data_IF_447471211704
#
_entry.id   IF_447471211704
#
_cell.length_a   1.000
_cell.length_b   1.000
_cell.length_c   1.000
_cell.angle_alpha   90.00
_cell.angle_beta   90.00
_cell.angle_gamma   90.00
#
_symmetry.space_group_name_H-M   'P 1'
#
loop_
_entity.id
_entity.type
_entity.pdbx_description
1 polymer ?
#
# COMPACT_ATOMS: atom_id res chain seq x y z
N UNK A 1 -10.95 19.75 4.08
CA UNK A 1 -10.73 20.76 3.56
C UNK A 1 -11.12 21.13 2.29
N UNK A 2 -11.71 22.21 1.65
CA UNK A 2 -12.24 22.97 0.70
C UNK A 2 -11.42 23.04 -0.55
N UNK A 3 -10.03 22.82 -0.44
CA UNK A 3 -9.45 22.86 -1.37
C UNK A 3 -9.01 21.83 -2.35
N UNK A 4 -9.86 20.64 -2.32
CA UNK A 4 -10.07 19.57 -3.28
C UNK A 4 -11.68 19.32 -3.66
N UNK A 5 -12.13 20.81 -4.07
CA UNK A 5 -13.82 20.45 -4.06
C UNK A 5 -14.65 19.91 -4.89
N UNK A 6 -14.35 18.65 -5.25
CA UNK A 6 -14.91 17.51 -5.94
C UNK A 6 -14.90 16.11 -5.36
N UNK A 7 -15.86 15.93 -4.62
CA UNK A 7 -16.04 14.51 -3.96
C UNK A 7 -15.11 13.99 -3.71
N UNK A 8 -15.52 12.70 -3.02
CA UNK A 8 -14.29 12.25 -2.10
C UNK A 8 -13.59 11.09 -3.15
N UNK A 9 -12.62 10.84 -3.34
CA UNK A 9 -11.89 9.76 -3.85
C UNK A 9 -10.98 10.39 -4.92
N UNK A 10 -11.44 11.55 -6.27
CA UNK A 10 -11.91 12.02 -7.55
C UNK A 10 -10.53 11.97 -7.72
N UNK A 11 -9.62 12.25 -7.26
CA UNK A 11 -7.88 12.94 -7.29
C UNK A 11 -7.30 12.02 -6.95
N UNK A 12 -7.87 10.84 -5.89
CA UNK A 12 -6.71 9.41 -5.59
C UNK A 12 -6.10 9.07 -6.38
N UNK A 13 -6.42 8.39 -7.47
CA UNK A 13 -5.47 7.71 -8.67
C UNK A 13 -4.49 8.50 -9.26
N UNK A 14 -4.31 9.38 -9.73
CA UNK A 14 -3.19 10.68 -10.08
C UNK A 14 -2.28 10.92 -8.63
N UNK A 15 -3.01 11.42 -7.60
CA UNK A 15 -2.13 11.35 -5.96
C UNK A 15 -1.73 10.11 -5.82
N UNK A 16 -1.97 8.70 -6.04
CA UNK A 16 -1.65 7.53 -5.84
C UNK A 16 -0.44 7.14 -6.89
N UNK A 17 -0.39 7.89 -8.38
CA UNK A 17 0.93 7.99 -8.81
C UNK A 17 2.05 8.61 -8.91
N UNK A 18 1.55 10.00 -7.98
CA UNK A 18 2.66 10.58 -7.07
C UNK A 18 3.48 10.06 -6.07
N UNK A 19 2.49 9.50 -5.17
CA UNK A 19 3.02 8.57 -4.03
C UNK A 19 4.02 7.51 -4.62
N UNK A 20 3.86 6.90 -5.48
CA UNK A 20 4.40 5.91 -6.31
C UNK A 20 6.12 6.43 -7.00
N UNK A 21 6.06 7.72 -7.55
CA UNK A 21 7.28 8.34 -7.81
C UNK A 21 7.76 8.44 -6.54
N UNK A 22 7.75 9.74 -5.79
CA UNK A 22 7.97 9.70 -4.87
C UNK A 22 8.73 8.64 -3.68
N UNK A 23 8.31 7.51 -3.75
CA UNK A 23 8.96 6.69 -3.43
C UNK A 23 10.38 6.03 -3.87
N UNK A 24 10.33 6.48 -5.17
CA UNK A 24 11.74 6.32 -6.36
C UNK A 24 12.97 7.55 -5.73
N UNK A 25 12.28 8.69 -5.25
CA UNK A 25 13.15 10.07 -5.66
C UNK A 25 13.33 10.30 -3.65
N UNK A 26 12.77 9.79 -2.95
CA UNK A 26 12.57 9.59 -1.35
C UNK A 26 12.75 8.41 -0.67
N UNK A 27 12.98 7.89 0.17
CA UNK A 27 13.64 7.06 1.00
C UNK A 27 11.65 7.43 1.79
N UNK A 28 11.03 6.59 1.70
CA UNK A 28 9.69 6.78 2.51
C UNK A 28 9.18 6.54 3.67
N UNK A 29 10.60 5.76 4.50
CA UNK A 29 10.69 5.88 5.84
C UNK A 29 11.23 6.87 6.75
N UNK A 30 11.79 7.86 5.64
CA UNK A 30 12.39 9.39 5.96
C UNK A 30 10.83 10.26 5.53
N UNK A 31 9.69 10.37 5.33
CA UNK A 31 8.82 10.55 4.65
C UNK A 31 8.27 11.95 6.09
N UNK A 32 8.13 13.09 5.67
CA UNK A 32 7.84 14.26 6.44
C UNK A 32 6.64 14.48 6.36
N UNK A 33 5.85 15.23 6.84
CA UNK A 33 4.40 16.41 6.26
C UNK A 33 4.76 17.14 4.67
N UNK A 34 5.85 17.22 4.89
CA UNK A 34 6.23 18.16 3.80
C UNK A 34 5.90 17.47 1.93
N UNK A 35 6.44 16.37 2.90
CA UNK A 35 6.58 15.32 1.09
C UNK A 35 5.27 14.68 0.73
N UNK A 36 4.43 14.42 2.44
CA UNK A 36 2.88 13.94 1.83
C UNK A 36 2.24 15.05 0.99
N UNK A 37 2.71 16.25 1.68
CA UNK A 37 1.88 17.79 1.10
C UNK A 37 1.99 17.81 0.11
N UNK A 38 3.17 17.53 -0.39
CA UNK A 38 4.19 17.67 -2.04
C UNK A 38 3.47 16.29 -2.87
N UNK A 39 2.92 15.35 -2.29
CA UNK A 39 2.88 14.54 -2.98
C UNK A 39 0.68 14.80 -3.36
N UNK A 40 0.32 15.48 -2.45
CA UNK A 40 -1.37 16.01 -2.85
C UNK A 40 -1.42 16.76 -3.34
N UNK A 41 -0.18 18.07 -3.58
CA UNK A 41 -0.18 19.20 -4.35
C UNK A 41 0.30 18.69 -5.91
N UNK A 42 1.03 17.54 -6.19
CA UNK A 42 1.69 17.60 -7.60
C UNK A 42 0.73 16.28 -7.85
N UNK A 43 -0.31 15.69 -7.17
CA UNK A 43 -1.34 14.97 -7.68
C UNK A 43 -2.72 15.35 -8.43
N UNK A 44 -2.89 16.94 -7.43
CA UNK A 44 -3.91 17.73 -7.89
C UNK A 44 -3.54 18.04 -9.04
N UNK A 45 -1.93 18.72 -9.33
CA UNK A 45 -1.65 19.35 -10.75
C UNK A 45 -1.77 18.08 -12.06
N UNK A 46 -1.39 17.14 -11.78
CA UNK A 46 -1.96 15.55 -12.69
C UNK A 46 -3.06 15.34 -12.79
N UNK A 47 -3.95 15.49 -11.90
CA UNK A 47 -5.49 15.69 -12.03
C UNK A 47 -6.18 16.60 -12.84
N UNK A 48 -5.66 17.37 -12.59
CA UNK A 48 -6.26 18.46 -13.46
C UNK A 48 -5.55 18.59 -15.03
N UNK A 49 -4.12 18.23 -15.36
CA UNK A 49 -4.11 18.26 -16.70
C UNK A 49 -4.46 16.87 -16.81
N UNK A 50 -5.03 15.54 -16.26
CA UNK A 50 -5.40 14.03 -16.59
C UNK A 50 -6.92 14.80 -17.55
N UNK A 51 -7.69 15.55 -16.46
CA UNK A 51 -9.17 16.12 -17.02
C UNK A 51 -8.86 17.15 -18.60
N UNK A 52 -7.93 17.72 -18.47
CA UNK A 52 -7.88 18.51 -19.56
C UNK A 52 -7.58 17.95 -20.72
N UNK A 53 -6.44 16.80 -21.07
CA UNK A 53 -6.43 15.92 -21.82
C UNK A 53 -7.74 15.08 -22.31
N UNK A 54 -8.38 14.46 -21.21
CA UNK A 54 -9.65 13.93 -21.52
C UNK A 54 -11.04 14.72 -22.13
N UNK A 55 -10.77 15.90 -21.69
CA UNK A 55 -12.07 16.88 -22.38
C UNK A 55 -13.04 16.56 -22.42
N UNK A 56 -14.34 16.99 -23.16
CA UNK A 56 -15.17 16.55 -23.02
C UNK A 56 -15.75 15.08 -23.09
N UNK A 57 -15.12 14.45 -23.23
CA UNK A 57 -15.66 13.26 -23.68
C UNK A 57 -15.34 12.12 -22.18
N UNK A 58 -14.86 12.92 -21.03
CA UNK A 58 -14.62 12.17 -19.47
C UNK A 58 -16.18 13.23 -19.12
N UNK A 59 -17.49 12.57 -18.17
CA UNK A 59 -17.79 12.98 -17.71
C UNK A 59 -17.81 12.21 -15.96
N UNK A 60 -17.06 13.71 -14.96
CA UNK A 60 -16.62 13.34 -14.37
C UNK A 60 -17.55 12.92 -12.60
N UNK A 61 -19.06 13.32 -13.18
CA UNK A 61 -20.25 12.94 -12.47
C UNK A 61 -20.42 11.14 -12.30
N UNK A 62 -20.77 10.88 -13.77
CA UNK A 62 -20.96 9.88 -14.16
C UNK A 62 -19.81 8.51 -14.01
N UNK A 63 -18.21 8.86 -14.41
CA UNK A 63 -17.23 8.17 -14.26
C UNK A 63 -16.29 8.62 -12.93
N UNK A 64 -15.57 7.54 -12.60
CA UNK A 64 -14.48 7.44 -11.91
C UNK A 64 -13.07 7.94 -12.61
N UNK A 65 -12.08 8.41 -12.19
CA UNK A 65 -11.24 8.84 -12.79
C UNK A 65 -10.41 7.27 -12.16
N UNK A 66 -10.19 6.62 -12.84
CA UNK A 66 -9.19 5.38 -12.74
C UNK A 66 -7.61 5.55 -13.18
N UNK A 67 -7.04 4.58 -12.09
CA UNK A 67 -5.35 4.69 -12.58
C UNK A 67 -4.77 4.40 -14.24
N UNK A 68 -6.19 3.99 -14.81
CA UNK A 68 -6.08 3.71 -16.54
C UNK A 68 -6.33 4.92 -17.40
N UNK A 69 -6.90 6.09 -16.86
CA UNK A 69 -7.28 7.16 -17.72
C UNK A 69 -5.87 8.32 -17.37
N UNK A 70 -5.00 7.99 -16.17
CA UNK A 70 -4.21 9.24 -15.59
C UNK A 70 -3.41 9.72 -16.96
N UNK A 71 -2.88 10.55 -16.83
CA UNK A 71 -1.93 11.20 -17.77
C UNK A 71 -0.57 10.37 -17.61
N UNK A 72 0.01 9.84 -18.49
CA UNK A 72 1.55 8.67 -18.16
C UNK A 72 2.86 9.56 -17.96
N UNK A 73 2.91 10.54 -18.66
CA UNK A 73 3.68 11.73 -18.81
C UNK A 73 3.48 12.92 -17.98
N UNK A 74 4.25 13.27 -16.66
CA UNK A 74 3.91 14.64 -15.56
C UNK A 74 5.51 14.54 -14.88
N UNK A 75 5.33 15.02 -14.31
CA UNK A 75 6.98 16.05 -13.21
C UNK A 75 6.41 15.99 -12.09
N UNK A 76 7.93 15.66 -11.24
CA UNK A 76 7.81 15.57 -9.94
C UNK A 76 9.13 16.72 -9.91
N UNK A 77 8.77 17.58 -9.34
CA UNK A 77 9.42 19.01 -9.61
C UNK A 77 10.27 19.16 -10.66
N UNK A 78 11.45 19.44 -11.14
CA UNK A 78 12.15 19.54 -12.45
C UNK A 78 12.01 18.25 -13.18
N UNK A 79 12.21 16.82 -12.46
CA UNK A 79 12.18 15.92 -12.90
C UNK A 79 11.04 15.33 -13.77
N UNK A 80 11.32 14.94 -15.24
CA UNK A 80 10.50 14.69 -15.83
C UNK A 80 10.14 12.92 -15.23
N UNK A 81 8.63 12.70 -15.40
CA UNK A 81 8.14 11.11 -14.62
C UNK A 81 7.86 10.67 -15.99
N UNK A 82 7.64 9.45 -16.08
CA UNK A 82 6.15 9.16 -17.08
C UNK A 82 5.83 7.75 -15.67
N UNK A 83 5.15 6.75 -16.32
CA UNK A 83 4.49 5.49 -15.81
C UNK A 83 3.54 4.49 -16.72
N UNK A 84 4.18 3.47 -16.98
CA UNK A 84 3.32 2.31 -17.17
C UNK A 84 3.01 1.18 -16.30
N UNK A 85 2.13 0.41 -17.07
CA UNK A 85 0.40 -0.30 -16.10
C UNK A 85 0.75 -2.06 -16.68
N UNK A 86 1.03 -2.41 -16.01
CA UNK A 86 0.96 -3.76 -16.12
C UNK A 86 -0.20 -4.55 -16.56
N UNK A 87 -0.32 -5.80 -17.03
CA UNK A 87 -1.67 -6.18 -17.85
C UNK A 87 -1.50 -7.52 -16.53
N UNK A 88 -1.14 -7.38 -15.64
CA UNK A 88 -1.17 -8.58 -14.64
C UNK A 88 -1.56 -8.31 -13.03
N UNK A 89 -3.11 -7.18 -13.36
CA UNK A 89 -3.96 -7.34 -12.54
C UNK A 89 -4.29 -8.13 -11.32
N UNK A 90 -4.10 -8.07 -10.65
CA UNK A 90 -5.53 -8.69 -9.24
C UNK A 90 -6.76 -8.75 -9.00
N UNK A 91 -7.73 -9.48 -9.14
CA UNK A 91 -9.33 -8.96 -9.08
C UNK A 91 -9.89 -9.76 -8.26
N UNK A 92 -10.69 -9.14 -7.47
CA UNK A 92 -11.38 -9.80 -6.75
C UNK A 92 -12.45 -9.40 -5.69
N UNK A 93 -12.59 -9.74 -5.10
CA UNK A 93 -13.82 -9.06 -3.67
C UNK A 93 -13.17 -8.48 -2.71
N UNK A 94 -13.51 -7.43 -1.82
CA UNK A 94 -12.22 -6.83 -0.63
C UNK A 94 -12.46 -7.95 0.29
N UNK A 95 -13.90 -8.36 1.27
CA UNK A 95 -13.70 -9.80 2.31
C UNK A 95 -14.75 -10.08 1.75
N UNK A 96 -14.29 -11.21 1.46
CA UNK A 96 -14.75 -12.46 1.10
C UNK A 96 -14.24 -13.87 1.82
N UNK A 97 -14.81 -14.85 2.31
CA UNK A 97 -14.60 -16.20 2.70
C UNK A 97 -15.19 -17.62 1.30
N UNK A 98 -14.77 -17.27 0.56
CA UNK A 98 -15.22 -18.23 -0.70
C UNK A 98 -13.84 -18.60 -1.12
N UNK A 99 -13.20 -19.76 -1.29
CA UNK A 99 -12.52 -20.79 -1.59
C UNK A 99 -12.13 -20.78 -3.34
N UNK A 100 -12.78 -19.91 -3.59
CA UNK A 100 -12.86 -19.55 -5.56
C UNK A 100 -12.64 -18.51 -6.02
N UNK A 101 -13.09 -17.31 -5.04
CA UNK A 101 -13.31 -15.73 -5.21
C UNK A 101 -12.01 -15.22 -4.17
N UNK A 102 -10.58 -14.47 -5.03
CA UNK A 102 -9.90 -13.92 -4.18
C UNK A 102 -10.04 -13.40 -3.63
N UNK A 103 -9.58 -12.60 -2.14
CA UNK A 103 -9.99 -11.81 -1.20
C UNK A 103 -9.03 -10.46 -1.44
N UNK A 104 -8.91 -9.54 -0.97
CA UNK A 104 -7.79 -8.65 -1.04
C UNK A 104 -6.91 -9.17 -0.37
N UNK A 105 -6.36 -9.87 1.14
CA UNK A 105 -5.32 -10.21 1.35
C UNK A 105 -4.52 -11.07 -0.02
N UNK A 106 -5.16 -12.49 -0.41
CA UNK A 106 -4.47 -13.10 -1.57
C UNK A 106 -4.23 -12.23 -2.71
N UNK A 107 -5.33 -11.51 -3.04
CA UNK A 107 -4.77 -10.33 -4.41
C UNK A 107 -3.25 -9.40 -3.93
N UNK A 108 -3.16 -9.14 -2.65
CA UNK A 108 -2.05 -8.42 -2.26
C UNK A 108 -0.91 -9.66 -1.99
N UNK A 109 -1.24 -10.63 -1.75
CA UNK A 109 0.24 -11.63 -1.76
C UNK A 109 0.46 -12.00 -3.23
N UNK A 110 -0.91 -12.48 -3.76
CA UNK A 110 0.11 -12.43 -5.49
C UNK A 110 0.43 -11.48 -6.21
N UNK A 111 0.35 -10.09 -5.71
CA UNK A 111 0.85 -9.10 -6.30
C UNK A 111 2.25 -8.90 -6.06
N UNK A 112 2.72 -9.26 -5.47
CA UNK A 112 3.47 -8.74 -4.37
C UNK A 112 4.67 -10.56 -4.43
N UNK A 113 3.95 -11.47 -5.33
CA UNK A 113 5.06 -12.51 -6.19
C UNK A 113 6.05 -11.88 -7.09
N UNK A 114 5.08 -11.53 -7.78
CA UNK A 114 5.75 -10.33 -9.20
C UNK A 114 6.52 -8.85 -9.34
N UNK A 115 5.56 -8.28 -8.71
CA UNK A 115 5.45 -6.64 -8.27
C UNK A 115 6.37 -5.75 -7.19
N UNK A 116 6.46 -4.80 -7.25
CA UNK A 116 6.97 -3.73 -5.89
C UNK A 116 6.16 -2.71 -6.03
N UNK A 117 5.21 -1.95 -7.05
CA UNK A 117 4.42 -0.98 -6.93
C UNK A 117 3.02 -1.36 -7.88
N UNK A 118 2.12 -0.53 -6.77
CA UNK A 118 0.61 -0.84 -7.75
C UNK A 118 -0.33 0.00 -6.93
N UNK A 119 -1.27 0.48 -7.78
CA UNK A 119 -2.39 0.79 -6.85
C UNK A 119 -3.34 -0.04 -6.55
N UNK A 120 -4.03 0.28 -5.49
CA UNK A 120 -5.72 -1.02 -5.14
C UNK A 120 -6.76 0.31 -5.57
N UNK A 121 -7.47 -0.17 -6.77
CA UNK A 121 -8.77 0.87 -6.59
C UNK A 121 -10.16 -0.13 -6.25
N UNK A 122 -11.18 0.35 -5.74
CA UNK A 122 -12.06 0.08 -5.34
C UNK A 122 -13.35 0.92 -5.55
N UNK A 123 -14.87 1.27 -5.66
CA UNK A 123 -15.61 2.21 -5.60
C UNK A 123 -15.38 3.34 -4.32
N UNK A 124 -14.92 2.94 -2.91
CA UNK A 124 -14.43 3.51 -2.22
C UNK A 124 -13.19 4.35 -1.63
N UNK A 125 -12.15 3.65 -2.23
CA UNK A 125 -10.70 3.71 -1.66
C UNK A 125 -9.89 3.24 -3.05
N UNK A 126 -9.02 4.55 -2.82
CA UNK A 126 -7.97 4.19 -4.03
C UNK A 126 -6.34 4.52 -2.88
N UNK A 127 -6.04 3.83 -3.51
CA UNK A 127 -4.64 3.99 -2.43
C UNK A 127 -3.07 3.56 -3.11
N UNK A 128 -1.85 3.77 -2.93
CA UNK A 128 -0.83 3.47 -3.70
C UNK A 128 -0.30 2.37 -2.58
N UNK A 129 0.65 1.21 -3.21
CA UNK A 129 1.02 -0.01 -2.41
C UNK A 129 2.18 0.15 -3.22
N UNK A 130 3.32 -0.45 -2.16
CA UNK A 130 4.76 -1.13 -2.47
C UNK A 130 5.10 -1.09 -1.13
N UNK A 131 6.57 -2.06 -2.11
CA UNK A 131 7.60 -2.88 -1.05
C UNK A 131 8.81 -2.35 -1.70
N UNK A 132 9.92 -1.90 -0.97
CA UNK A 132 10.88 -1.64 -1.31
C UNK A 132 12.08 -2.56 -1.51
N UNK A 133 12.85 -2.72 -2.15
CA UNK A 133 13.97 -4.12 -2.64
C UNK A 133 14.93 -3.91 -1.69
N UNK A 134 15.52 -2.77 -0.97
CA UNK A 134 16.65 -2.36 -0.56
C UNK A 134 16.03 -2.80 1.66
N UNK A 135 14.88 -2.19 1.68
CA UNK A 135 14.42 -3.08 3.14
C UNK A 135 13.33 -3.57 2.74
N UNK A 136 13.34 -5.23 1.93
CA UNK A 136 12.67 -6.42 2.18
C UNK A 136 11.80 -6.85 3.42
N UNK A 137 10.79 -6.41 3.52
CA UNK A 137 9.76 -6.98 4.58
C UNK A 137 8.58 -6.21 4.95
N UNK A 138 8.78 -5.17 4.65
CA UNK A 138 7.76 -3.68 4.69
C UNK A 138 7.05 -3.58 3.76
N UNK A 139 5.06 -3.90 3.91
CA UNK A 139 4.36 -3.22 2.89
C UNK A 139 4.41 -1.34 3.39
N UNK A 140 4.39 -0.64 2.08
CA UNK A 140 4.09 0.76 2.37
C UNK A 140 2.96 0.96 1.73
N UNK A 141 1.98 2.16 2.49
CA UNK A 141 0.82 2.14 1.81
C UNK A 141 0.32 3.58 2.44
N UNK A 142 0.31 4.54 0.67
CA UNK A 142 0.13 5.89 1.11
C UNK A 142 -1.74 6.10 1.02
N UNK A 143 -2.35 6.29 1.49
CA UNK A 143 -3.97 7.15 1.77
C UNK A 143 -4.23 8.18 1.31
N UNK A 144 -4.50 8.92 0.26
CA UNK A 144 -4.72 10.14 -0.28
C UNK A 144 -5.94 10.72 0.37
N UNK A 145 -7.21 9.65 1.30
CA UNK A 145 -7.84 10.17 2.26
C UNK A 145 -7.98 10.59 3.36
N UNK A 146 -9.08 11.35 3.97
CA UNK A 146 -8.73 11.78 5.35
C UNK A 146 -8.68 11.03 6.46
N UNK A 147 -7.56 10.82 7.03
CA UNK A 147 -7.07 9.63 8.28
C UNK A 147 -6.98 10.39 9.43
N UNK A 148 -6.52 9.67 10.63
CA UNK A 148 -6.47 10.20 11.82
C UNK A 148 -4.94 9.59 12.06
N UNK A 149 -4.56 9.55 13.14
CA UNK A 149 -2.92 9.24 13.47
C UNK A 149 -2.81 7.43 13.21
N UNK A 150 -4.00 6.89 13.38
CA UNK A 150 -3.74 5.38 13.35
C UNK A 150 -4.01 4.61 11.86
N UNK A 151 -4.04 5.74 11.28
CA UNK A 151 -4.15 5.38 9.27
C UNK A 151 -5.64 5.22 9.37
N UNK A 152 -6.66 5.19 10.41
CA UNK A 152 -7.99 4.92 10.07
C UNK A 152 -8.88 6.06 9.78
N UNK A 153 -9.99 6.07 8.91
CA UNK A 153 -10.77 7.33 8.70
C UNK A 153 -11.12 8.26 9.84
N UNK A 154 -10.81 9.57 9.74
CA UNK A 154 -11.29 10.84 10.06
C UNK A 154 -11.76 11.70 9.82
N UNK A 155 -12.88 12.17 9.94
CA UNK A 155 -13.51 13.68 9.44
C UNK A 155 -12.64 14.76 9.29
N UNK A 156 -12.03 15.44 8.24
CA UNK A 156 -10.93 16.47 8.60
C UNK A 156 -9.59 16.09 8.91
N UNK A 157 -9.48 14.61 8.94
CA UNK A 157 -8.05 14.38 8.73
C UNK A 157 -7.22 14.46 7.83
N UNK A 158 -5.96 14.16 7.70
CA UNK A 158 -5.54 13.91 6.48
C UNK A 158 -4.72 12.65 5.41
N UNK A 159 -4.05 13.01 4.63
CA UNK A 159 -3.26 11.98 3.78
C UNK A 159 -2.44 11.39 4.90
N UNK A 160 -1.73 10.05 4.89
CA UNK A 160 -1.17 9.48 5.67
C UNK A 160 0.32 8.63 4.38
N UNK A 161 1.18 8.76 5.40
CA UNK A 161 1.99 7.09 5.16
C UNK A 161 2.09 5.91 6.23
N UNK A 162 1.60 4.68 5.71
CA UNK A 162 1.51 3.76 6.46
C UNK A 162 2.66 2.83 6.35
N UNK A 163 3.54 2.37 7.16
CA UNK A 163 4.25 0.99 7.04
C UNK A 163 3.70 -0.37 7.78
N UNK A 164 3.39 -1.35 7.26
CA UNK A 164 3.09 -2.46 7.22
C UNK A 164 3.89 -3.76 8.01
N UNK A 165 4.32 -5.09 8.61
CA UNK A 165 5.37 -5.49 9.06
C UNK A 165 5.03 -6.97 7.61
N UNK A 166 3.50 -6.89 7.55
CA UNK A 166 2.99 -8.17 6.84
C UNK A 166 1.86 -7.53 5.93
N UNK A 167 1.97 -8.49 4.80
CA UNK A 167 0.41 -8.11 4.01
C UNK A 167 -0.71 -8.30 4.22
N UNK A 168 -1.13 -9.23 5.62
CA UNK A 168 -2.30 -9.21 6.25
C UNK A 168 -2.67 -8.34 7.08
N UNK A 169 -1.19 -7.31 7.48
CA UNK A 169 -2.19 -6.11 8.17
C UNK A 169 -1.77 -4.88 7.40
N UNK A 170 -1.58 -4.98 5.97
CA UNK A 170 -1.76 -4.09 5.25
C UNK A 170 -3.40 -4.44 4.75
N UNK A 171 -3.32 -5.38 4.29
CA UNK A 171 -5.13 -5.66 3.77
C UNK A 171 -6.10 -5.46 5.18
N UNK A 172 -5.97 -5.88 6.57
CA UNK A 172 -6.90 -6.00 7.44
C UNK A 172 -7.31 -4.35 7.41
N UNK A 173 -6.16 -3.50 7.35
CA UNK A 173 -6.22 -2.56 7.71
C UNK A 173 -6.67 -1.58 6.74
N UNK A 174 -6.56 -2.20 5.01
CA UNK A 174 -7.37 -1.54 3.80
C UNK A 174 -8.71 -1.80 4.21
N UNK A 175 -9.35 -2.82 4.68
CA UNK A 175 -10.64 -3.58 4.66
C UNK A 175 -11.64 -2.63 6.15
N UNK A 176 -10.56 -2.61 6.84
CA UNK A 176 -11.04 -1.52 8.21
C UNK A 176 -11.56 -0.11 7.34
N UNK A 177 -11.20 0.54 6.31
CA UNK A 177 -11.08 2.03 5.98
C UNK A 177 -12.00 1.88 4.92
N UNK A 178 -12.26 0.40 4.53
CA UNK A 178 -13.74 0.35 3.87
C UNK A 178 -14.81 0.72 4.89
N UNK A 179 -15.46 1.78 5.05
CA UNK A 179 -16.23 2.02 6.46
C UNK A 179 -17.72 1.98 6.30
N UNK A 180 -17.81 2.09 4.68
CA UNK A 180 -19.15 1.53 4.69
C UNK A 180 -19.31 0.06 4.42
N UNK A 181 -19.80 -0.81 5.43
CA UNK A 181 -19.66 -2.67 5.36
C UNK A 181 -20.25 -3.07 4.07
N UNK A 182 -21.48 -2.10 3.68
CA UNK A 182 -21.88 -2.90 2.43
C UNK A 182 -20.98 -3.42 1.26
N UNK A 183 -20.22 -2.12 1.20
CA UNK A 183 -18.69 -2.04 0.31
C UNK A 183 -17.50 -2.91 0.35
N UNK A 184 -17.83 -3.50 1.97
CA UNK A 184 -16.79 -4.62 1.67
C UNK A 184 -16.96 -5.96 0.90
N UNK A 185 -18.77 -6.06 0.66
CA UNK A 185 -18.05 -7.08 -0.17
C UNK A 185 -18.09 -6.64 -1.91
N UNK A 186 -17.81 -5.51 -1.94
CA UNK A 186 -17.34 -5.13 -3.78
C UNK A 186 -16.53 -5.03 -4.22
N UNK A 187 -16.18 -5.37 -5.47
CA UNK A 187 -14.59 -5.45 -6.24
C UNK A 187 -13.42 -4.43 -6.11
N UNK A 188 -12.39 -5.12 -5.95
CA UNK A 188 -11.24 -4.92 -5.54
C UNK A 188 -10.59 -4.96 -7.48
N UNK A 189 -9.35 -4.18 -7.52
CA UNK A 189 -8.62 -4.18 -8.59
C UNK A 189 -7.18 -3.91 -8.19
N UNK A 190 -6.28 -4.75 -8.22
CA UNK A 190 -4.68 -3.85 -7.82
C UNK A 190 -3.64 -3.91 -9.34
N UNK A 191 -3.73 -2.97 -9.97
CA UNK A 191 -2.85 -2.49 -10.94
C UNK A 191 -1.32 -2.84 -10.90
N UNK A 192 -0.55 -3.41 -11.54
CA UNK A 192 0.70 -3.01 -11.01
C UNK A 192 1.22 -1.58 -12.10
N UNK A 193 1.75 -1.07 -11.46
CA UNK A 193 2.82 0.38 -12.02
C UNK A 193 3.97 0.08 -11.90
N UNK A 194 4.62 0.60 -13.36
CA UNK A 194 6.18 0.89 -13.34
C UNK A 194 6.15 2.00 -13.94
N UNK A 195 7.31 2.75 -12.95
CA UNK A 195 7.61 4.53 -13.14
C UNK A 195 9.12 4.74 -12.95
N UNK A 196 8.99 5.67 -14.08
CA UNK A 196 10.71 5.88 -14.33
C UNK A 196 10.41 7.95 -13.98
N UNK A 197 11.10 8.29 -13.10
CA UNK A 197 11.71 9.52 -12.54
C UNK A 197 12.92 10.00 -12.24
N UNK A 198 13.20 10.93 -13.32
CA UNK A 198 14.32 11.40 -13.64
C UNK A 198 15.31 9.73 -14.08
N UNK A 199 16.24 9.73 -12.99
CA UNK A 199 17.49 8.29 -13.21
C UNK A 199 16.92 7.57 -12.76
N UNK A 200 16.10 7.04 -11.39
CA UNK A 200 15.45 6.36 -10.84
C UNK A 200 14.05 5.91 -11.81
N UNK A 201 13.98 4.06 -11.47
CA UNK A 201 12.87 3.74 -11.92
C UNK A 201 12.13 2.56 -10.76
N UNK A 202 11.42 2.02 -10.88
CA UNK A 202 11.00 0.57 -10.59
C UNK A 202 11.70 -0.80 -10.97
N UNK A 203 12.03 -1.37 -10.12
CA UNK A 203 13.00 -2.21 -10.31
C UNK A 203 12.03 -3.76 -10.51
N UNK A 204 11.92 -4.72 -10.92
CA UNK A 204 11.63 -5.91 -11.02
C UNK A 204 11.32 -6.82 -9.60
N UNK A 205 10.60 -7.13 -9.41
CA UNK A 205 10.68 -8.23 -8.04
C UNK A 205 11.54 -8.91 -8.05
N UNK A 206 13.29 -9.58 -7.18
CA UNK A 206 13.65 -10.30 -7.60
C UNK A 206 12.80 -11.60 -6.53
N UNK A 207 13.01 -12.93 -7.42
CA UNK A 207 12.04 -14.44 -6.48
C UNK A 207 13.25 -14.15 -5.62
N UNK A 208 12.48 -13.95 -4.54
CA UNK A 208 12.69 -14.42 -3.12
C UNK A 208 13.17 -15.76 -3.46
N UNK A 209 14.27 -16.64 -3.02
CA UNK A 209 14.67 -17.98 -2.62
C UNK A 209 13.54 -18.36 -1.69
N UNK A 210 12.42 -19.54 -2.05
CA UNK A 210 11.77 -19.66 -1.07
C UNK A 210 12.77 -20.72 0.02
N UNK A 211 13.25 -20.28 0.83
CA UNK A 211 14.10 -21.49 1.80
C UNK A 211 12.73 -22.27 2.46
N UNK A 212 12.93 -23.53 1.56
CA UNK A 212 11.84 -24.87 1.97
C UNK A 212 12.61 -24.65 3.02
N UNK A 213 12.66 -24.33 4.49
CA UNK A 213 12.93 -24.71 5.85
C UNK A 213 11.98 -25.74 6.10
N UNK A 214 12.79 -26.77 6.11
CA UNK A 214 12.63 -28.66 6.61
C UNK A 214 12.34 -27.77 8.10
N UNK A 215 11.22 -28.13 8.64
CA UNK A 215 10.93 -27.57 9.94
C UNK A 215 11.37 -28.98 10.77
N UNK A 216 13.21 -29.08 10.70
CA UNK A 216 13.27 -29.93 11.78
C UNK A 216 12.83 -29.91 13.20
N UNK A 217 11.83 -30.39 13.59
CA UNK A 217 11.49 -30.81 14.58
C UNK A 217 12.72 -30.63 15.92
N UNK A 218 13.21 -29.28 16.56
CA UNK A 218 14.11 -29.90 17.65
C UNK A 218 13.35 -30.60 18.78
N UNK A 219 13.90 -31.76 18.69
CA UNK A 219 13.49 -32.77 19.93
C UNK A 219 13.72 -32.13 21.36
N UNK A 220 13.22 -31.07 22.11
CA UNK A 220 13.14 -30.70 22.84
C UNK A 220 14.04 -32.30 24.10
N UNK A 221 15.02 -32.16 24.79
CA UNK A 221 15.62 -32.99 25.22
C UNK A 221 15.16 -32.20 26.25
N UNK A 222 14.75 -33.21 27.48
CA UNK A 222 13.77 -33.57 28.50
C UNK A 222 15.73 -33.05 29.51
N UNK A 223 15.51 -32.25 30.13
CA UNK A 223 16.62 -31.52 30.87
C UNK A 223 15.89 -32.66 31.82
N UNK A 224 16.91 -33.51 32.48
CA UNK A 224 16.63 -34.67 33.87
C UNK A 224 17.12 -33.60 35.36
N UNK A 225 16.81 -33.25 35.92
CA UNK A 225 16.99 -32.37 37.30
C UNK A 225 17.97 -33.25 37.57
N UNK A 226 19.39 -32.63 38.11
CA UNK A 226 20.22 -33.32 38.45
C UNK A 226 20.21 -33.60 40.32
N UNK A 227 20.51 -34.22 40.73
CA UNK A 227 20.27 -34.29 42.04
C UNK A 227 20.22 -32.74 43.19
N UNK A 228 19.89 -32.34 43.66
CA UNK A 228 19.40 -31.19 44.51
C UNK A 228 20.19 -31.50 45.88
N UNK A 229 21.58 -30.65 45.88
CA UNK A 229 21.71 -30.32 47.00
C UNK A 229 20.90 -29.89 48.35
N UNK A 230 20.83 -29.94 49.04
CA UNK A 230 20.05 -30.04 50.31
C UNK A 230 20.62 -28.71 50.91
N UNK A 231 22.07 -28.33 51.14
CA UNK A 231 22.58 -27.67 52.21
C UNK A 231 22.48 -26.24 51.75
N UNK A 232 21.89 -25.44 50.73
CA UNK A 232 21.91 -23.88 50.65
C UNK A 232 20.48 -23.27 50.98
N UNK A 233 19.52 -23.95 51.67
CA UNK A 233 18.66 -23.40 52.12
C UNK A 233 18.85 -23.12 53.57
N UNK A 234 19.95 -22.86 54.80
CA UNK A 234 19.71 -22.62 55.64
C UNK A 234 20.06 -21.00 55.93
N UNK A 235 20.67 -20.57 55.10
CA UNK A 235 21.61 -19.33 55.44
C UNK A 235 20.52 -17.52 54.97
N UNK A 236 19.27 -18.34 55.01
CA UNK A 236 18.41 -16.64 54.47
C UNK A 236 17.40 -16.59 55.79
N UNK A 237 17.16 -17.35 56.86
CA UNK A 237 16.15 -17.17 57.86
C UNK A 237 17.33 -17.04 58.84
N UNK A 238 17.95 -15.93 59.58
CA UNK A 238 18.42 -15.71 60.80
C UNK A 238 18.50 -14.04 60.64
#
# INVERSE_FOLDING_TARGET
DDKFGRGRNVQSAPVAIIALSMSLVHNPSTWTTPIVDDILYLGDELYMSTLESLGYEYNPWEQGLTVHLVNKDYKVGLLRANFGLRTTDQRGMIDIKHPSIMNIRQGLENFFEENTHGVIETETLTVAIWEEDEQPGFVYMYDPNPRGPAGLYLSGGTACLLIFETVKMAADHFIANVTDKTKRRGEFVITPVEIVVGNAKTKPKKKRERDCGTMELVKGERAVPGPYDKRQLRKMAA
#
